data_IF_619866205040
#
_entry.id   IF_619866205040
#
_cell.length_a   1.000
_cell.length_b   1.000
_cell.length_c   1.000
_cell.angle_alpha   90.00
_cell.angle_beta   90.00
_cell.angle_gamma   90.00
#
_symmetry.space_group_name_H-M   'P 1'
#
loop_
_entity.id
_entity.type
_entity.pdbx_description
1 polymer ?
#
# COMPACT_ATOMS: atom_id res chain seq x y z
N UNK A 1 1.73 -5.01 14.84
CA UNK A 1 1.32 -4.85 13.07
C UNK A 1 1.70 -6.78 12.52
N UNK A 2 1.28 -6.93 11.94
CA UNK A 2 1.93 -7.97 10.96
C UNK A 2 3.31 -7.94 10.12
N UNK A 3 4.49 -9.31 10.41
CA UNK A 3 5.45 -8.81 10.32
C UNK A 3 5.44 -9.88 9.24
N UNK A 4 4.40 -10.00 8.18
CA UNK A 4 4.68 -10.87 7.09
C UNK A 4 4.23 -10.25 5.73
N UNK A 5 5.24 -9.87 5.01
CA UNK A 5 5.08 -9.01 3.88
C UNK A 5 4.03 -9.33 2.72
N UNK A 6 4.11 -10.49 2.48
CA UNK A 6 3.21 -11.29 2.08
C UNK A 6 1.29 -10.90 2.27
N UNK A 7 1.56 -10.82 3.31
CA UNK A 7 0.03 -10.43 3.98
C UNK A 7 -0.15 -9.06 4.22
N UNK A 8 0.92 -8.15 3.72
CA UNK A 8 1.08 -6.00 4.26
C UNK A 8 0.43 -6.22 2.67
N UNK A 9 1.28 -6.67 1.73
CA UNK A 9 0.87 -6.63 0.07
C UNK A 9 -0.66 -7.04 0.01
N UNK A 10 -1.00 -8.22 0.35
CA UNK A 10 -2.45 -8.83 -0.02
C UNK A 10 -3.59 -7.85 0.84
N UNK A 11 -3.28 -7.14 2.19
CA UNK A 11 -3.96 -6.12 2.63
C UNK A 11 -3.59 -4.63 2.03
N UNK A 12 -2.77 -4.04 1.60
CA UNK A 12 -2.82 -3.20 0.87
C UNK A 12 -3.30 -2.91 -0.36
N UNK A 13 -3.31 -4.23 -1.77
CA UNK A 13 -4.07 -4.36 -2.62
C UNK A 13 -5.67 -4.55 -2.56
N UNK A 14 -6.16 -4.80 -1.27
CA UNK A 14 -7.74 -5.11 -0.63
C UNK A 14 -8.22 -4.04 -0.35
N UNK A 15 -7.14 -3.00 0.56
CA UNK A 15 -7.52 -1.73 0.75
C UNK A 15 -7.47 -0.99 -0.31
N UNK A 16 -6.72 -0.81 -1.09
CA UNK A 16 -6.62 0.35 -2.57
C UNK A 16 -7.67 0.29 -3.16
N UNK A 17 -8.11 -0.85 -3.77
CA UNK A 17 -9.68 -1.45 -4.31
C UNK A 17 -10.95 -1.38 -3.32
N UNK A 18 -10.68 -1.02 -1.86
CA UNK A 18 -11.70 -0.74 -1.35
C UNK A 18 -12.11 0.89 -1.00
N UNK A 19 -11.04 1.56 -1.12
CA UNK A 19 -11.07 2.85 -1.33
C UNK A 19 -11.12 3.27 -2.31
N UNK A 20 -11.13 3.03 -3.25
CA UNK A 20 -10.91 3.27 -4.67
C UNK A 20 -10.15 4.47 -4.81
N UNK A 21 -8.98 4.35 -4.09
CA UNK A 21 -7.68 5.51 -3.91
C UNK A 21 -6.05 4.78 -3.79
N UNK A 22 -5.13 5.06 -4.57
CA UNK A 22 -3.86 4.57 -4.66
C UNK A 22 -3.41 4.80 -2.70
N UNK A 23 -2.53 3.47 -2.57
CA UNK A 23 -2.55 3.67 -1.03
C UNK A 23 -0.73 2.83 -1.62
N UNK A 24 0.00 3.49 -0.50
CA UNK A 24 1.53 3.13 -0.24
C UNK A 24 1.60 1.59 0.68
N UNK A 25 2.35 0.97 0.44
CA UNK A 25 3.43 -0.28 1.35
C UNK A 25 4.49 0.05 1.74
N UNK A 26 4.78 0.96 3.04
CA UNK A 26 6.01 1.48 3.39
C UNK A 26 6.04 0.14 4.74
N UNK A 27 7.60 0.61 4.86
CA UNK A 27 8.16 -0.34 5.90
C UNK A 27 8.55 1.06 7.16
N UNK A 28 8.30 0.57 8.50
CA UNK A 28 8.69 1.73 9.64
C UNK A 28 9.34 0.40 10.62
N UNK A 29 10.61 0.87 10.87
CA UNK A 29 11.62 -0.44 11.29
C UNK A 29 11.40 -1.64 11.10
N UNK A 30 10.56 -2.28 11.99
CA UNK A 30 10.37 -3.88 11.85
C UNK A 30 8.79 -4.08 11.24
N UNK A 31 7.87 -3.27 11.05
CA UNK A 31 6.57 -3.44 11.05
C UNK A 31 6.26 -2.74 9.50
N UNK A 32 5.51 -3.28 8.80
CA UNK A 32 4.60 -2.94 7.75
C UNK A 32 3.47 -2.57 7.77
N UNK A 33 3.36 -0.67 7.19
CA UNK A 33 2.23 0.10 7.32
C UNK A 33 1.21 0.04 5.97
N UNK A 34 0.34 0.21 5.99
CA UNK A 34 -0.30 0.98 4.50
C UNK A 34 -0.95 2.33 4.84
N UNK A 35 -0.64 3.18 4.08
CA UNK A 35 -1.81 4.51 4.36
C UNK A 35 -2.04 4.82 2.56
N UNK A 36 -3.24 5.49 2.54
CA UNK A 36 -3.45 5.96 1.25
C UNK A 36 -1.75 6.89 0.41
N UNK A 37 -1.56 6.91 -0.71
CA UNK A 37 -0.10 7.45 -1.67
C UNK A 37 -0.32 8.64 -1.19
N UNK A 38 -1.56 9.42 -0.87
CA UNK A 38 -1.44 11.15 -0.65
C UNK A 38 -1.49 11.36 0.50
N UNK A 39 -1.40 10.75 1.93
CA UNK A 39 -1.23 10.99 3.13
C UNK A 39 0.09 10.13 3.14
N UNK A 40 0.77 9.84 2.88
CA UNK A 40 2.21 9.84 2.87
C UNK A 40 3.29 11.05 2.30
N UNK A 41 3.95 11.32 3.31
CA UNK A 41 4.90 12.02 3.28
C UNK A 41 6.46 11.50 2.67
N UNK A 42 7.17 11.28 1.80
CA UNK A 42 7.96 10.51 1.33
C UNK A 42 9.15 10.38 1.93
N UNK A 43 9.52 11.80 3.06
CA UNK A 43 10.56 11.62 4.11
C UNK A 43 10.60 10.86 5.33
N UNK A 44 9.25 10.05 5.52
CA UNK A 44 9.08 9.64 6.88
C UNK A 44 9.66 7.86 6.93
N UNK A 45 9.33 7.15 5.59
CA UNK A 45 8.94 6.11 6.05
C UNK A 45 9.72 5.08 4.70
N UNK A 46 10.16 3.85 4.60
CA UNK A 46 10.87 2.89 3.60
C UNK A 46 9.84 2.88 2.47
N UNK A 47 9.63 3.59 1.54
CA UNK A 47 8.20 2.94 0.58
C UNK A 47 8.64 1.51 0.10
N UNK A 48 7.76 0.83 -0.36
CA UNK A 48 8.17 -0.68 -0.46
C UNK A 48 7.41 -1.01 -2.02
N UNK A 49 6.02 -0.32 -1.62
CA UNK A 49 5.08 -0.63 -3.06
C UNK A 49 3.83 0.52 -3.18
N UNK A 50 3.85 0.95 -3.90
CA UNK A 50 2.03 1.35 -4.01
C UNK A 50 1.46 0.62 -4.97
N UNK A 51 0.15 1.09 -4.78
CA UNK A 51 -0.83 0.02 -5.30
C UNK A 51 -2.16 0.76 -5.83
N UNK A 52 -2.47 1.08 -6.96
CA UNK A 52 -2.92 1.63 -8.07
C UNK A 52 -4.17 0.91 -8.36
N UNK A 53 -5.30 1.24 -7.47
CA UNK A 53 -6.81 0.52 -7.78
C UNK A 53 -7.21 0.86 -9.39
N UNK A 54 -6.56 2.08 -10.19
CA UNK A 54 -7.36 2.32 -11.19
C UNK A 54 -5.82 1.33 -12.44
N UNK A 55 -4.83 1.18 -12.52
CA UNK A 55 -3.94 0.43 -13.23
C UNK A 55 -3.71 -1.02 -13.74
N UNK A 56 -5.02 -1.36 -12.75
CA UNK A 56 -5.39 -3.20 -13.19
C UNK A 56 -6.95 -2.52 -13.58
N UNK A 57 -7.52 -1.65 -14.33
CA UNK A 57 -9.09 -1.77 -14.89
C UNK A 57 -9.00 -3.13 -15.51
N UNK A 58 -10.42 -3.51 -16.00
CA UNK A 58 -10.78 -4.67 -16.71
C UNK A 58 -10.22 -4.52 -18.23
N UNK A 59 -9.13 -5.44 -18.49
CA UNK A 59 -8.63 -5.68 -19.69
C UNK A 59 -9.43 -5.20 -21.03
N UNK A 60 -8.60 -4.36 -21.71
CA UNK A 60 -10.02 -4.11 -22.78
C UNK A 60 -9.25 -5.34 -23.64
#
# INVERSE_FOLDING_TARGET
MSQDLSLAQSHAFQLARTLMVPVTLFRSGEEFGVVPSAELDDDEVETLAEYDPFEHGPAH
#
